data_IF_997140720930
#
_entry.id   IF_997140720930
#
_cell.length_a   1.000
_cell.length_b   1.000
_cell.length_c   1.000
_cell.angle_alpha   90.00
_cell.angle_beta   90.00
_cell.angle_gamma   90.00
#
_symmetry.space_group_name_H-M   'P 1'
#
loop_
_entity.id
_entity.type
_entity.pdbx_description
1 polymer ?
#
# COMPACT_ATOMS: atom_id res chain seq x y z
N UNK A 1 -18.45 3.92 1.42
CA UNK A 1 -19.10 2.65 0.23
C UNK A 1 -17.23 1.93 1.00
N UNK A 2 -17.80 0.90 0.93
CA UNK A 2 -16.75 -0.40 1.80
C UNK A 2 -15.96 -0.80 1.45
N UNK A 3 -14.91 -0.69 1.71
CA UNK A 3 -13.29 -0.73 0.91
C UNK A 3 -13.36 -2.56 0.23
N UNK A 4 -13.21 -3.10 -1.06
CA UNK A 4 -13.22 -4.23 -1.75
C UNK A 4 -12.67 -3.74 -2.89
N UNK A 5 -12.54 -5.58 -3.08
CA UNK A 5 -11.46 -5.90 -4.28
C UNK A 5 -12.11 -6.89 -5.31
N UNK A 6 -12.18 -6.68 -6.61
CA UNK A 6 -12.98 -7.49 -7.67
C UNK A 6 -11.88 -7.82 -8.69
N UNK A 7 -12.11 -9.47 -8.74
CA UNK A 7 -11.15 -9.76 -10.00
C UNK A 7 -12.32 -10.18 -11.40
N UNK A 8 -11.85 -10.15 -12.60
CA UNK A 8 -12.14 -9.70 -13.50
C UNK A 8 -11.64 -10.54 -14.68
N UNK A 9 -12.02 -11.00 -15.75
CA UNK A 9 -11.27 -11.05 -17.42
C UNK A 9 -11.71 -10.64 -18.16
N UNK A 10 -11.13 -10.21 -19.41
CA UNK A 10 -12.11 -10.31 -20.54
C UNK A 10 -10.65 -10.35 -21.45
N UNK A 11 -11.37 -10.70 -22.48
CA UNK A 11 -10.78 -11.23 -23.93
C UNK A 11 -9.13 -11.59 -23.66
N UNK A 12 -8.56 -12.75 -22.48
CA UNK A 12 -6.73 -12.89 -22.59
C UNK A 12 -6.80 -11.71 -21.34
N UNK A 13 -7.49 -10.40 -20.92
CA UNK A 13 -7.07 -10.00 -19.96
C UNK A 13 -7.36 -9.88 -18.76
N UNK A 14 -6.46 -9.91 -17.99
CA UNK A 14 -7.03 -9.99 -16.12
C UNK A 14 -7.15 -8.32 -16.01
N UNK A 15 -7.77 -8.06 -14.83
CA UNK A 15 -8.23 -6.94 -14.16
C UNK A 15 -8.45 -7.28 -12.40
N UNK A 16 -7.32 -6.42 -11.74
CA UNK A 16 -7.93 -6.42 -10.56
C UNK A 16 -8.17 -4.72 -9.80
N UNK A 17 -9.44 -4.67 -9.33
CA UNK A 17 -9.64 -2.91 -9.24
C UNK A 17 -10.56 -3.24 -7.82
N UNK A 18 -9.71 -2.21 -7.01
CA UNK A 18 -10.31 -1.94 -5.15
C UNK A 18 -10.57 -0.77 -5.31
N UNK A 19 -11.71 -0.56 -4.45
CA UNK A 19 -12.31 0.43 -3.40
C UNK A 19 -11.18 0.55 -2.15
N UNK A 20 -10.68 1.56 -1.72
CA UNK A 20 -9.59 1.60 -0.64
C UNK A 20 -10.07 2.92 0.39
N UNK A 21 -11.01 3.90 0.43
CA UNK A 21 -11.35 4.93 1.01
C UNK A 21 -11.22 4.89 2.66
N UNK A 22 -12.04 4.29 2.87
CA UNK A 22 -11.81 4.16 4.22
C UNK A 22 -10.65 2.95 5.09
N UNK A 23 -10.15 2.25 4.42
CA UNK A 23 -8.65 2.09 5.04
C UNK A 23 -7.38 2.96 4.75
N UNK A 24 -7.41 3.55 3.52
CA UNK A 24 -6.39 5.03 3.44
C UNK A 24 -7.06 5.78 4.43
N UNK A 25 -7.80 6.21 4.57
CA UNK A 25 -8.36 7.21 5.54
C UNK A 25 -8.05 7.19 6.92
N UNK A 26 -8.46 5.70 7.48
CA UNK A 26 -7.77 5.44 8.38
C UNK A 26 -6.52 5.49 9.16
N UNK A 27 -5.71 4.85 7.70
CA UNK A 27 -3.94 4.94 7.83
C UNK A 27 -3.41 6.25 8.03
N UNK A 28 -4.19 7.44 7.01
CA UNK A 28 -4.11 8.54 6.81
C UNK A 28 -3.79 9.32 8.02
N UNK A 29 -4.94 9.10 9.23
CA UNK A 29 -5.66 9.28 10.60
C UNK A 29 -4.96 9.31 11.54
N UNK A 30 -4.16 7.56 11.42
CA UNK A 30 -3.76 6.99 12.37
C UNK A 30 -1.93 7.88 12.56
N UNK A 31 -1.35 8.20 11.19
CA UNK A 31 -0.43 8.51 11.12
C UNK A 31 -0.16 10.37 10.93
N UNK A 32 -1.23 10.64 11.25
CA UNK A 32 -1.61 12.52 11.17
C UNK A 32 -1.08 12.95 9.65
N UNK A 33 -1.62 12.22 8.62
CA UNK A 33 -0.86 12.75 7.40
C UNK A 33 -1.56 13.58 6.48
N UNK A 34 -0.60 14.69 6.25
CA UNK A 34 -0.94 16.11 5.71
C UNK A 34 -1.34 15.62 3.81
N UNK A 35 -1.81 16.21 3.03
CA UNK A 35 -3.23 15.82 2.00
C UNK A 35 -1.98 14.96 1.07
N UNK A 36 0.00 15.40 1.11
CA UNK A 36 0.52 14.71 0.02
C UNK A 36 1.23 13.60 0.50
N UNK A 37 1.22 13.01 1.96
CA UNK A 37 1.98 12.37 2.19
C UNK A 37 0.33 11.36 2.23
N UNK A 38 -0.74 11.60 2.73
CA UNK A 38 -1.73 10.38 2.49
C UNK A 38 -2.07 9.97 1.13
N UNK A 39 -2.03 10.99 -0.19
CA UNK A 39 -2.42 10.70 -1.26
C UNK A 39 -0.88 9.60 -1.66
N UNK A 40 0.10 9.80 -1.39
CA UNK A 40 0.97 8.69 -1.52
C UNK A 40 1.42 7.51 -0.63
N UNK A 41 0.79 7.25 0.66
CA UNK A 41 1.01 6.32 1.71
C UNK A 41 -0.82 5.31 0.79
N UNK A 42 -1.96 6.36 0.39
CA UNK A 42 -2.81 5.38 -0.34
C UNK A 42 -2.68 5.08 -1.54
N UNK A 43 -2.07 5.17 -2.48
CA UNK A 43 -1.44 5.11 -3.80
C UNK A 43 -0.45 3.49 -3.08
N UNK A 44 0.13 3.40 -2.81
CA UNK A 44 1.36 2.49 -2.23
C UNK A 44 0.71 1.69 -1.43
N UNK A 45 -0.33 1.97 -0.12
CA UNK A 45 -1.02 0.49 -0.07
C UNK A 45 -2.21 0.26 -1.02
N UNK A 46 -2.71 1.29 -1.76
CA UNK A 46 -3.83 0.17 -2.78
C UNK A 46 -2.70 -0.65 -3.90
N UNK A 47 -1.76 0.24 -3.90
CA UNK A 47 -1.07 -0.58 -5.11
C UNK A 47 -0.28 -1.81 -4.62
N UNK A 48 0.14 -2.00 -3.13
CA UNK A 48 0.17 -3.03 -2.40
C UNK A 48 -0.68 -4.32 -2.64
N UNK A 49 -2.49 -4.03 -2.15
CA UNK A 49 -3.55 -4.87 -1.96
C UNK A 49 -3.31 -5.61 -3.54
N UNK A 50 -3.48 -4.24 -4.35
CA UNK A 50 -3.69 -4.99 -6.05
C UNK A 50 -2.61 -5.79 -6.29
N UNK A 51 -1.38 -5.80 -6.08
CA UNK A 51 -0.43 -7.04 -6.05
C UNK A 51 -0.57 -8.28 -5.29
N UNK A 52 -1.00 -7.99 -4.11
CA UNK A 52 -1.08 -9.09 -3.24
C UNK A 52 -2.37 -9.56 -3.86
N UNK A 53 -3.23 -9.15 -4.65
CA UNK A 53 -4.60 -9.73 -4.86
C UNK A 53 -4.28 -11.29 -5.48
N UNK A 54 -2.96 -11.74 -6.29
CA UNK A 54 -2.71 -12.56 -7.18
C UNK A 54 -1.74 -13.76 -6.20
N UNK A 55 -1.69 -13.49 -4.83
CA UNK A 55 -0.76 -14.51 -4.29
C UNK A 55 -1.69 -15.51 -3.65
N UNK A 56 -1.23 -16.76 -2.90
CA UNK A 56 -1.66 -17.56 -2.73
C UNK A 56 -1.80 -17.02 -1.28
N UNK A 57 -2.72 -17.76 -0.41
CA UNK A 57 -3.05 -17.77 1.20
C UNK A 57 -2.23 -17.74 2.22
N UNK A 58 -1.41 -17.27 3.04
CA UNK A 58 -0.56 -17.45 3.97
C UNK A 58 0.89 -16.57 3.11
N UNK A 59 0.88 -16.01 1.91
CA UNK A 59 1.73 -15.08 1.68
C UNK A 59 1.27 -13.43 1.33
N UNK A 60 2.77 -12.72 1.42
CA UNK A 60 2.35 -11.72 1.76
C UNK A 60 3.53 -10.63 0.80
N UNK A 61 3.62 -9.58 0.74
CA UNK A 61 4.10 -8.73 0.12
C UNK A 61 4.56 -7.59 0.94
N UNK A 62 5.70 -6.84 0.79
CA UNK A 62 5.79 -5.49 1.21
C UNK A 62 6.85 -4.87 -0.23
N UNK A 63 5.39 -3.41 -0.25
CA UNK A 63 6.03 -2.57 -1.28
C UNK A 63 6.37 -1.09 -0.98
N UNK A 64 7.96 -1.31 -1.20
CA UNK A 64 8.46 0.41 -0.49
C UNK A 64 8.94 0.65 -2.01
N UNK A 65 8.37 2.62 -1.60
CA UNK A 65 8.94 3.10 -2.07
C UNK A 65 10.31 4.56 -1.57
N UNK A 66 11.25 4.54 -2.18
CA UNK A 66 12.04 4.96 -1.26
C UNK A 66 12.73 5.95 -1.88
N UNK A 67 12.46 7.39 -2.41
CA UNK A 67 13.18 8.24 -3.16
C UNK A 67 13.59 9.37 -2.23
N UNK A 68 14.25 10.59 -3.03
CA UNK A 68 15.64 11.43 -2.07
C UNK A 68 14.54 12.41 -2.03
N UNK A 69 13.15 12.57 -2.19
CA UNK A 69 12.45 13.63 -1.52
C UNK A 69 11.63 13.67 -0.35
N UNK A 70 11.01 14.97 -0.17
CA UNK A 70 10.67 14.82 1.29
C UNK A 70 9.84 14.00 2.28
N UNK A 71 9.01 13.49 1.53
CA UNK A 71 8.55 12.34 2.40
C UNK A 71 8.83 10.75 2.33
N UNK A 72 10.50 10.98 2.43
CA UNK A 72 11.33 9.94 2.56
C UNK A 72 10.94 8.47 1.92
N UNK A 73 10.90 7.48 2.94
CA UNK A 73 10.60 6.33 2.40
C UNK A 73 8.90 5.42 2.97
N UNK A 74 8.44 5.37 2.38
CA UNK A 74 7.05 4.83 2.26
C UNK A 74 7.07 3.12 1.75
N UNK A 75 5.97 2.67 2.87
CA UNK A 75 5.83 1.09 3.04
C UNK A 75 4.59 0.91 2.83
N UNK A 76 4.09 -0.10 2.23
CA UNK A 76 2.96 -1.08 2.57
C UNK A 76 3.28 -2.23 2.98
N UNK A 77 2.77 -3.41 3.76
CA UNK A 77 2.76 -4.63 3.81
C UNK A 77 0.77 -5.14 2.96
N UNK A 78 1.13 -6.04 2.22
CA UNK A 78 -0.56 -6.55 1.99
C UNK A 78 -0.46 -8.08 2.12
N UNK A 79 -1.38 -8.38 2.07
CA UNK A 79 -1.83 -10.13 1.83
C UNK A 79 -3.01 -11.10 1.25
N UNK A 80 -2.80 -11.96 0.12
CA UNK A 80 -3.60 -12.66 -0.38
C UNK A 80 -5.20 -12.44 0.61
N UNK A 81 -5.45 -12.26 2.04
CA UNK A 81 -6.38 -11.99 2.36
C UNK A 81 -7.19 -10.24 2.50
N UNK A 82 -6.69 -9.43 1.61
CA UNK A 82 -6.96 -8.31 1.62
C UNK A 82 -6.34 -7.54 3.03
N UNK A 83 -5.83 -7.95 3.61
CA UNK A 83 -5.06 -7.08 4.84
C UNK A 83 -4.00 -6.15 4.72
N UNK A 84 -4.46 -4.77 4.56
CA UNK A 84 -2.66 -4.09 3.82
C UNK A 84 -2.54 -3.26 5.56
N UNK A 85 -1.05 -2.70 5.81
CA UNK A 85 -0.81 -1.71 6.31
C UNK A 85 0.23 -0.86 5.94
N UNK A 86 0.96 -0.20 6.31
CA UNK A 86 1.86 1.05 5.80
C UNK A 86 1.91 2.37 6.61
N UNK A 87 2.87 2.86 6.60
CA UNK A 87 3.82 4.14 6.36
C UNK A 87 4.62 4.93 5.70
N UNK A 88 4.54 6.37 6.22
CA UNK A 88 5.51 6.86 5.82
C UNK A 88 6.04 7.99 6.76
N UNK A 89 7.37 7.72 5.84
CA UNK A 89 8.55 8.36 7.09
C UNK A 89 8.41 9.83 7.60
N UNK A 90 7.72 10.88 6.79
CA UNK A 90 7.34 12.27 7.19
C UNK A 90 6.18 12.41 6.61
N UNK A 91 5.10 12.10 7.66
CA UNK A 91 3.54 12.54 7.17
C UNK A 91 3.10 13.86 6.88
N UNK A 92 3.63 14.50 7.92
CA UNK A 92 3.40 16.04 8.13
C UNK A 92 4.56 16.98 6.43
N UNK A 93 4.48 16.29 5.31
CA UNK A 93 5.12 17.23 4.75
C UNK A 93 4.10 17.98 3.63
N UNK A 94 4.28 19.36 3.08
CA UNK A 94 3.48 20.07 2.57
C UNK A 94 3.78 20.69 1.02
N UNK A 95 3.90 20.49 0.30
CA UNK A 95 4.24 21.00 -1.22
C UNK A 95 3.53 21.66 -2.12
N UNK A 96 3.71 22.70 -2.83
CA UNK A 96 3.09 23.66 -3.43
C UNK A 96 2.04 22.75 -4.52
N UNK A 97 0.95 23.33 -4.81
CA UNK A 97 0.72 22.06 -5.80
C UNK A 97 0.61 22.22 -6.83
N UNK A 98 0.95 21.10 -8.02
CA UNK A 98 1.44 21.44 -9.40
C UNK A 98 -0.25 21.05 -10.27
N UNK A 99 -0.27 22.22 -11.13
CA UNK A 99 -1.84 22.41 -12.09
C UNK A 99 -2.45 22.21 -11.27
N UNK A 100 -2.90 22.59 -10.16
CA UNK A 100 -3.92 22.19 -8.83
C UNK A 100 -3.88 20.70 -8.38
N UNK A 101 -3.37 20.18 -8.34
CA UNK A 101 -2.80 18.74 -7.67
C UNK A 101 -1.75 18.53 -7.11
N UNK A 102 -1.68 17.56 -6.18
CA UNK A 102 -0.81 17.35 -5.30
C UNK A 102 0.38 16.68 -5.92
N UNK A 103 1.92 17.27 -5.74
CA UNK A 103 2.80 16.66 -6.54
C UNK A 103 3.36 15.68 -5.80
N UNK A 104 2.78 14.42 -6.11
CA UNK A 104 3.53 13.04 -5.20
C UNK A 104 4.63 13.13 -5.87
N UNK A 105 5.00 12.86 -6.80
CA UNK A 105 6.40 13.06 -7.55
C UNK A 105 7.25 13.61 -6.96
N UNK A 106 7.13 14.58 -7.16
CA UNK A 106 8.18 15.91 -6.24
C UNK A 106 8.21 15.33 -4.64
N UNK A 107 7.62 14.94 -3.60
CA UNK A 107 7.10 14.11 -2.59
C UNK A 107 7.94 13.07 -2.69
N UNK A 108 8.20 12.63 -3.18
CA UNK A 108 8.29 11.09 -3.28
C UNK A 108 10.13 11.20 -4.22
N UNK A 109 10.28 12.13 -5.03
CA UNK A 109 11.90 12.49 -5.58
C UNK A 109 12.43 11.52 -6.35
N UNK A 110 13.20 10.98 -6.71
CA UNK A 110 14.30 9.81 -7.40
C UNK A 110 14.55 8.54 -6.59
N UNK A 111 14.75 8.06 -6.50
CA UNK A 111 14.85 6.57 -5.75
C UNK A 111 14.29 5.38 -6.59
N UNK A 112 14.17 4.79 -5.88
CA UNK A 112 13.50 2.84 -5.92
C UNK A 112 12.32 2.40 -5.48
N UNK A 113 11.85 1.60 -6.04
CA UNK A 113 10.78 1.30 -5.82
C UNK A 113 11.00 -0.67 -5.24
N UNK A 114 11.09 -1.22 -4.67
CA UNK A 114 11.08 -2.46 -4.22
C UNK A 114 9.77 -3.36 -3.57
N UNK A 115 9.51 -4.65 -4.31
CA UNK A 115 8.72 -5.57 -3.93
C UNK A 115 9.18 -7.00 -3.37
N UNK A 116 9.36 -6.82 -2.00
CA UNK A 116 9.63 -7.97 -1.06
C UNK A 116 8.22 -9.01 -1.12
N UNK A 117 8.36 -10.60 -1.45
CA UNK A 117 7.94 -11.64 -1.35
C UNK A 117 8.11 -12.54 -0.57
N UNK A 118 7.18 -12.91 0.18
CA UNK A 118 6.85 -13.76 1.51
C UNK A 118 6.18 -15.26 0.99
N UNK A 119 6.56 -16.28 0.29
CA UNK A 119 6.22 -17.36 -0.18
C UNK A 119 5.88 -18.59 0.80
N UNK A 120 6.43 -18.18 2.25
CA UNK A 120 6.74 -19.55 2.68
C UNK A 120 8.15 -20.34 2.62
N UNK A 121 8.86 -19.74 2.04
CA UNK A 121 10.24 -20.04 1.54
C UNK A 121 11.20 -19.83 2.89
N UNK A 122 12.06 -19.72 2.89
CA UNK A 122 13.53 -20.05 4.11
C UNK A 122 14.10 -18.36 3.79
N UNK A 123 14.00 -17.88 2.31
CA UNK A 123 14.56 -16.63 1.76
C UNK A 123 13.44 -15.60 1.31
N UNK A 124 12.84 -14.73 1.23
CA UNK A 124 11.87 -13.29 0.37
C UNK A 124 12.42 -13.73 -0.75
N UNK A 125 11.45 -13.05 -1.37
CA UNK A 125 12.35 -12.56 -2.72
C UNK A 125 12.11 -11.15 -3.03
N UNK A 126 12.72 -10.46 -3.49
CA UNK A 126 13.01 -9.22 -3.47
C UNK A 126 13.02 -8.26 -5.31
N UNK A 127 12.54 -7.64 -5.78
CA UNK A 127 12.67 -7.39 -7.31
C UNK A 127 12.83 -5.79 -6.79
N UNK A 128 13.37 -4.98 -7.67
CA UNK A 128 13.67 -3.64 -7.61
C UNK A 128 13.53 -3.04 -8.95
N UNK A 129 13.44 -1.99 -9.10
CA UNK A 129 13.99 -0.44 -10.21
C UNK A 129 13.74 0.13 -9.57
N UNK A 130 14.46 0.94 -10.21
CA UNK A 130 14.61 2.83 -10.52
C UNK A 130 12.59 3.32 -10.35
N UNK A 131 12.41 4.43 -9.74
CA UNK A 131 11.39 4.88 -10.08
C UNK A 131 11.40 5.98 -11.41
N UNK A 132 10.49 6.35 -12.15
CA UNK A 132 10.07 7.19 -13.22
C UNK A 132 9.66 8.37 -13.05
N UNK A 133 8.73 8.49 -12.36
CA UNK A 133 8.14 9.25 -11.87
C UNK A 133 7.62 9.87 -10.67
N UNK A 134 7.95 8.90 -9.53
CA UNK A 134 7.55 8.97 -8.19
C UNK A 134 5.86 9.10 -7.97
N UNK A 135 5.18 9.07 -9.39
CA UNK A 135 3.20 9.20 -8.79
C UNK A 135 3.00 7.86 -8.32
N UNK A 136 3.59 6.76 -7.83
CA UNK A 136 3.28 5.49 -7.64
C UNK A 136 3.16 4.62 -8.77
N UNK A 137 1.87 4.99 -9.61
CA UNK A 137 1.36 3.84 -10.17
C UNK A 137 1.99 3.49 -11.55
N UNK A 138 2.68 4.66 -12.43
CA UNK A 138 3.86 4.08 -13.04
C UNK A 138 5.13 3.64 -12.91
N UNK A 139 5.12 3.32 -11.63
CA UNK A 139 6.87 3.13 -11.55
C UNK A 139 6.27 1.52 -10.95
N UNK A 140 5.08 1.35 -10.31
CA UNK A 140 4.85 -0.16 -10.14
C UNK A 140 4.69 -1.02 -11.64
N UNK A 141 4.54 -0.13 -12.60
CA UNK A 141 3.77 -0.65 -13.66
C UNK A 141 5.20 -0.87 -14.44
N UNK A 142 6.76 -0.02 -14.18
CA UNK A 142 7.49 0.83 -14.63
C UNK A 142 8.65 -1.21 -13.68
N UNK A 143 8.25 -1.67 -12.43
CA UNK A 143 8.68 -2.57 -11.81
C UNK A 143 8.00 -3.73 -12.51
N UNK A 144 7.05 -3.72 -12.94
CA UNK A 144 6.14 -5.33 -13.57
C UNK A 144 6.85 -5.74 -14.50
N UNK A 145 7.51 -4.27 -14.99
CA UNK A 145 8.19 -4.65 -16.80
C UNK A 145 9.33 -4.99 -16.63
N UNK A 146 10.13 -4.52 -15.67
CA UNK A 146 11.59 -4.54 -15.43
C UNK A 146 11.91 -6.11 -14.84
N UNK A 147 11.69 -5.95 -13.48
CA UNK A 147 11.56 -6.77 -12.40
C UNK A 147 10.82 -8.19 -13.01
N UNK A 148 9.46 -8.02 -13.22
CA UNK A 148 8.45 -9.60 -13.44
C UNK A 148 8.88 -9.65 -14.78
N UNK A 149 8.88 -9.01 -15.84
CA UNK A 149 8.43 -8.98 -17.50
C UNK A 149 7.49 -9.23 -17.49
N UNK A 150 6.17 -8.18 -16.78
CA UNK A 150 4.76 -8.36 -17.43
C UNK A 150 4.22 -7.06 -17.80
N UNK A 151 4.04 -7.19 -19.01
CA UNK A 151 3.06 -6.56 -19.79
C UNK A 151 1.83 -5.93 -18.90
N UNK A 152 1.88 -4.87 -18.32
CA UNK A 152 0.64 -4.38 -17.16
C UNK A 152 0.70 -3.04 -17.66
N UNK A 153 -0.80 -2.28 -16.72
CA UNK A 153 -1.09 -1.31 -16.82
C UNK A 153 -1.62 -0.78 -14.97
N UNK A 154 -0.75 0.13 -14.30
CA UNK A 154 -1.63 0.48 -12.69
C UNK A 154 -2.26 1.94 -13.33
N UNK A 155 -3.35 1.66 -12.33
CA UNK A 155 -4.14 3.61 -12.49
C UNK A 155 -4.42 3.09 -10.77
N UNK A 156 -4.29 4.56 -9.91
CA UNK A 156 -3.94 4.79 -8.76
C UNK A 156 -4.79 6.40 -8.45
N UNK A 157 -5.46 6.54 -7.62
CA UNK A 157 -5.60 8.07 -7.24
C UNK A 157 -6.59 7.89 -5.46
N UNK A 158 -6.09 8.72 -5.20
CA UNK A 158 -6.30 9.32 -4.02
C UNK A 158 -6.78 10.46 -3.58
N UNK A 159 -7.86 11.11 -3.32
CA UNK A 159 -8.24 12.21 -3.20
C UNK A 159 -8.93 12.61 -1.93
N UNK A 160 -8.05 13.22 -1.54
CA UNK A 160 -7.71 14.42 -0.10
C UNK A 160 -8.72 15.79 -0.03
N UNK A 161 -9.63 16.00 0.93
CA UNK A 161 -10.07 17.18 1.54
C UNK A 161 -9.05 18.43 1.49
N UNK A 162 -9.16 19.51 1.87
CA UNK A 162 -8.86 20.44 2.88
C UNK A 162 -8.61 20.56 4.33
N UNK A 163 -9.67 19.78 4.64
CA UNK A 163 -10.04 18.95 5.84
C UNK A 163 -9.51 17.72 6.67
N UNK A 164 -8.58 17.58 5.44
CA UNK A 164 -7.41 16.61 5.73
C UNK A 164 -8.24 14.67 5.82
N UNK A 165 -9.52 15.01 5.19
CA UNK A 165 -10.48 13.38 5.17
C UNK A 165 -9.75 13.00 3.39
N UNK A 166 -9.42 11.61 3.44
CA UNK A 166 -9.79 10.75 2.17
C UNK A 166 -11.00 10.48 1.43
N UNK A 167 -11.43 11.43 0.86
CA UNK A 167 -12.67 11.57 0.02
C UNK A 167 -12.95 10.12 -0.88
N UNK A 168 -11.87 9.74 -1.55
CA UNK A 168 -11.90 9.06 -2.37
C UNK A 168 -10.31 8.52 -2.64
N UNK A 169 -10.57 6.53 -2.43
CA UNK A 169 -9.20 6.47 -2.55
C UNK A 169 -9.46 4.94 -3.65
N UNK A 170 -8.50 4.49 -3.95
CA UNK A 170 -8.74 3.16 -4.98
C UNK A 170 -7.99 2.98 -5.97
N UNK A 171 -7.70 1.54 -6.87
CA UNK A 171 -7.03 1.72 -8.07
C UNK A 171 -7.68 0.14 -8.83
N UNK A 172 -6.87 0.21 -10.04
CA UNK A 172 -6.66 -1.18 -11.01
C UNK A 172 -5.44 -1.64 -11.23
N UNK A 173 -5.28 -3.20 -11.33
CA UNK A 173 -3.89 -3.71 -11.92
C UNK A 173 -4.40 -4.49 -12.94
N UNK A 174 -3.82 -4.34 -14.35
CA UNK A 174 -4.18 -4.83 -15.32
C UNK A 174 -3.29 -5.68 -16.09
N UNK A 175 -3.17 -6.64 -16.55
CA UNK A 175 -2.47 -7.73 -16.82
C UNK A 175 -2.66 -8.38 -18.08
N UNK A 176 -2.30 -8.43 -19.18
CA UNK A 176 -1.92 -9.19 -20.51
C UNK A 176 -1.72 -10.65 -20.14
N UNK A 177 -2.35 -11.91 -20.06
CA UNK A 177 -2.45 -13.00 -20.46
C UNK A 177 -1.40 -13.34 -21.72
N UNK A 178 -1.09 -14.58 -21.40
CA UNK A 178 -0.25 -15.25 -22.91
C UNK A 178 -1.43 -15.45 -23.86
N UNK A 179 -1.04 -15.38 -25.10
CA UNK A 179 -2.12 -15.39 -26.48
C UNK A 179 -2.99 -14.32 -26.38
N UNK A 180 -2.92 -13.16 -25.65
CA UNK A 180 -4.45 -12.08 -26.02
C UNK A 180 -3.79 -11.46 -27.55
N UNK A 181 -5.36 -11.50 -28.08
CA UNK A 181 -5.29 -10.80 -29.56
C UNK A 181 -4.97 -9.26 -29.23
N UNK A 182 -4.16 -8.56 -30.53
CA UNK A 182 -3.72 -7.57 -30.42
C UNK A 182 -5.18 -6.57 -30.52
N UNK A 183 -6.25 -6.74 -31.16
CA UNK A 183 -7.26 -5.62 -31.39
C UNK A 183 -8.08 -5.17 -30.04
N UNK A 184 -7.31 -6.75 -29.08
CA UNK A 184 -8.23 -6.56 -27.22
C UNK A 184 -7.21 -5.66 -26.82
N UNK A 185 -6.00 -5.52 -27.30
CA UNK A 185 -5.02 -4.21 -26.84
C UNK A 185 -4.96 -3.07 -27.27
N UNK A 186 -5.28 -2.88 -28.34
CA UNK A 186 -5.64 -1.68 -28.60
C UNK A 186 -7.19 -1.20 -28.28
N UNK A 187 -8.02 -1.87 -28.38
CA UNK A 187 -9.44 -1.65 -27.46
C UNK A 187 -9.13 -1.14 -25.74
N UNK A 188 -8.65 -1.79 -25.04
CA UNK A 188 -8.22 -1.42 -23.60
C UNK A 188 -7.02 0.08 -23.86
N UNK A 189 -6.22 0.01 -24.55
CA UNK A 189 -5.48 1.20 -24.49
C UNK A 189 -6.51 2.35 -25.01
N UNK A 190 -7.35 2.40 -26.09
CA UNK A 190 -8.33 3.75 -26.34
C UNK A 190 -9.52 3.58 -24.69
N UNK A 191 -9.44 2.78 -24.43
CA UNK A 191 -10.55 3.14 -23.25
C UNK A 191 -9.55 3.87 -21.85
N UNK A 192 -8.23 3.27 -21.70
CA UNK A 192 -7.52 3.97 -20.88
C UNK A 192 -6.83 5.50 -21.21
N UNK A 193 -6.62 5.55 -22.38
CA UNK A 193 -6.68 6.69 -23.07
C UNK A 193 -7.79 8.17 -22.49
N UNK A 194 -9.25 7.45 -22.41
CA UNK A 194 -10.65 8.08 -22.49
C UNK A 194 -11.04 8.02 -20.82
N UNK A 195 -10.52 6.94 -19.76
CA UNK A 195 -10.96 6.67 -18.68
C UNK A 195 -10.58 8.10 -17.63
N UNK A 196 -11.70 8.74 -16.91
CA UNK A 196 -11.87 9.53 -15.67
C UNK A 196 -10.67 9.05 -14.63
N UNK A 197 -9.92 9.77 -13.89
CA UNK A 197 -9.19 9.46 -12.84
C UNK A 197 -9.63 8.77 -11.99
N UNK A 198 -9.21 7.68 -11.66
CA UNK A 198 -9.44 6.62 -10.55
C UNK A 198 -10.59 7.40 -9.14
N UNK A 199 -9.54 8.49 -8.50
CA UNK A 199 -10.31 9.19 -7.61
C UNK A 199 -11.36 9.61 -7.73
N UNK A 200 -11.79 9.99 -9.26
CA UNK A 200 -12.81 10.88 -9.65
C UNK A 200 -13.93 9.77 -9.98
N UNK A 201 -13.43 9.45 -10.39
CA UNK A 201 -14.98 8.28 -10.39
C UNK A 201 -15.87 7.21 -9.27
N UNK A 202 -14.24 7.14 -8.21
CA UNK A 202 -14.79 6.59 -6.74
C UNK A 202 -15.47 7.38 -5.96
N UNK A 203 -15.47 8.70 -6.12
CA UNK A 203 -15.89 9.82 -5.45
C UNK A 203 -17.61 10.64 -6.20
N UNK A 204 -17.55 10.13 -7.19
CA UNK A 204 -18.46 9.84 -8.29
C UNK A 204 -19.61 8.77 -7.95
N UNK A 205 -19.14 8.00 -6.85
CA UNK A 205 -20.19 6.57 -6.69
C UNK A 205 -19.46 5.40 -6.90
N UNK A 206 -18.88 5.36 -7.61
CA UNK A 206 -18.64 4.60 -8.44
C UNK A 206 -17.80 3.09 -7.84
N UNK A 207 -17.91 1.88 -7.71
CA UNK A 207 -17.29 0.88 -7.15
C UNK A 207 -16.43 -0.03 -7.88
N UNK A 208 -15.64 -0.85 -7.62
CA UNK A 208 -14.86 -1.94 -8.35
C UNK A 208 -15.69 -2.50 -9.62
N UNK A 209 -16.49 -2.96 -9.58
CA UNK A 209 -16.99 -3.66 -10.89
C UNK A 209 -17.38 -2.78 -11.65
N UNK A 210 -18.10 -1.09 -11.31
CA UNK A 210 -18.16 -0.32 -12.20
C UNK A 210 -16.63 -0.15 -12.95
N UNK A 211 -15.57 0.30 -12.17
CA UNK A 211 -14.18 0.48 -12.35
C UNK A 211 -13.56 -0.40 -13.23
N UNK A 212 -14.10 -1.47 -13.28
CA UNK A 212 -13.41 -2.61 -14.12
C UNK A 212 -14.51 -3.03 -15.58
N UNK A 213 -16.03 -2.17 -15.86
CA UNK A 213 -16.95 -2.10 -16.90
C UNK A 213 -16.35 -0.66 -17.76
N UNK A 214 -15.76 0.16 -16.80
CA UNK A 214 -15.48 1.24 -17.30
C UNK A 214 -14.38 1.09 -18.12
N UNK A 215 -13.10 0.45 -17.88
CA UNK A 215 -12.06 0.01 -18.73
C UNK A 215 -12.08 -1.01 -19.20
N UNK A 216 -12.82 -1.88 -18.95
CA UNK A 216 -13.83 -2.86 -20.39
C UNK A 216 -14.75 -2.13 -20.96
N UNK A 217 -14.57 -1.34 -21.10
CA UNK A 217 -15.76 -0.94 -22.00
C UNK A 217 -15.87 -1.65 -23.49
N UNK A 218 -17.38 -2.15 -23.64
CA UNK A 218 -17.63 -2.90 -25.48
C UNK A 218 -16.66 -4.50 -25.09
N UNK A 219 -16.06 -4.47 -24.02
CA UNK A 219 -15.82 -6.36 -24.00
C UNK A 219 -16.34 -7.10 -23.38
N UNK A 220 -16.49 -8.24 -23.53
CA UNK A 220 -17.42 -9.25 -22.31
C UNK A 220 -16.65 -9.61 -21.30
N UNK A 221 -17.14 -8.94 -20.42
CA UNK A 221 -16.42 -8.91 -18.89
C UNK A 221 -16.82 -10.36 -17.91
N UNK A 222 -16.35 -11.14 -17.77
CA UNK A 222 -16.32 -12.16 -16.55
C UNK A 222 -15.45 -12.00 -15.01
N UNK A 223 -17.16 -11.35 -14.72
CA UNK A 223 -16.28 -11.75 -12.64
C UNK A 223 -16.10 -12.61 -12.06
N UNK A 224 -15.37 -12.93 -11.42
CA UNK A 224 -14.45 -13.75 -10.66
C UNK A 224 -15.30 -14.07 -9.36
N UNK A 225 -13.98 -13.55 -8.43
CA UNK A 225 -14.08 -13.17 -7.07
C UNK A 225 -14.51 -11.82 -6.52
N UNK A 226 -14.88 -11.11 -5.51
CA UNK A 226 -14.97 -9.90 -4.30
C UNK A 226 -14.67 -10.46 -3.25
N UNK A 227 -13.67 -9.84 -2.69
CA UNK A 227 -12.81 -9.75 -1.28
C UNK A 227 -13.06 -8.22 -0.44
N UNK A 228 -13.16 -8.09 0.78
CA UNK A 228 -13.32 -7.29 1.28
C UNK A 228 -11.74 -7.21 2.06
N UNK A 229 -11.42 -5.82 2.13
CA UNK A 229 -9.88 -5.13 2.26
C UNK A 229 -10.16 -4.17 3.58
N UNK A 230 -9.09 -4.76 4.38
CA UNK A 230 -9.12 -4.53 5.80
C UNK A 230 -7.96 -3.45 6.07
N UNK A 231 -7.69 -2.68 6.98
CA UNK A 231 -6.25 -1.68 7.34
C UNK A 231 -6.26 -2.90 8.74
N UNK A 232 -5.23 -3.76 8.68
CA UNK A 232 -4.89 -4.88 10.15
C UNK A 232 -3.65 -4.58 10.29
N UNK A 233 -3.00 -4.05 11.52
CA UNK A 233 -1.83 -4.46 12.31
C UNK A 233 -1.48 -5.04 12.41
N UNK A 234 -0.88 -6.21 13.10
CA UNK A 234 -0.43 -7.20 13.61
C UNK A 234 0.63 -7.39 14.72
N UNK A 235 0.92 -5.51 15.47
CA UNK A 235 1.26 -5.72 16.61
C UNK A 235 0.63 -5.44 18.05
N UNK A 236 1.03 -6.42 18.66
CA UNK A 236 0.77 -6.52 20.31
C UNK A 236 1.44 -5.90 21.41
N UNK A 237 1.00 -6.28 22.23
CA UNK A 237 1.75 -5.69 23.52
C UNK A 237 3.59 -6.90 23.76
N UNK A 238 2.62 -8.20 23.62
CA UNK A 238 3.53 -9.41 23.45
C UNK A 238 4.67 -9.34 22.71
N UNK A 239 4.38 -9.00 21.42
CA UNK A 239 4.99 -8.67 20.22
C UNK A 239 6.28 -7.61 20.44
N UNK A 240 6.02 -6.26 21.45
CA UNK A 240 6.89 -5.36 22.03
C UNK A 240 7.19 -5.93 22.84
N UNK A 241 7.18 -6.45 23.76
CA UNK A 241 7.82 -6.93 24.64
C UNK A 241 9.03 -7.58 23.88
N UNK A 242 8.68 -8.33 22.94
CA UNK A 242 9.55 -9.60 22.66
C UNK A 242 10.70 -8.29 21.45
N UNK A 243 10.72 -7.30 21.09
CA UNK A 243 11.76 -6.28 20.31
C UNK A 243 12.45 -5.91 21.94
N UNK A 244 11.79 -5.60 22.91
CA UNK A 244 12.57 -5.33 24.09
C UNK A 244 13.21 -6.24 24.62
N UNK A 245 13.05 -7.23 24.44
CA UNK A 245 14.19 -8.27 25.17
C UNK A 245 15.14 -8.69 23.87
N UNK A 246 14.79 -8.24 22.68
CA UNK A 246 15.82 -8.19 21.63
C UNK A 246 16.53 -6.43 21.71
N UNK A 247 16.63 -6.01 22.46
CA UNK A 247 17.70 -4.83 22.98
C UNK A 247 18.70 -5.15 23.80
N UNK A 248 18.56 -6.33 24.73
CA UNK A 248 19.22 -6.80 25.47
C UNK A 248 19.50 -6.41 26.82
N UNK A 249 20.13 -6.54 27.41
CA UNK A 249 19.72 -6.60 28.73
C UNK A 249 20.63 -5.01 29.30
N UNK A 250 21.53 -4.41 28.90
CA UNK A 250 22.00 -2.96 29.02
C UNK A 250 20.89 -1.58 28.95
N UNK A 251 20.51 -2.25 27.43
CA UNK A 251 19.10 -1.13 27.03
C UNK A 251 17.79 -1.11 27.98
N UNK A 252 17.46 -2.51 28.69
CA UNK A 252 16.38 -2.44 29.14
C UNK A 252 16.50 -1.98 30.29
N UNK A 253 17.97 -2.22 31.15
CA UNK A 253 18.13 -1.69 32.47
C UNK A 253 18.52 0.13 32.49
N UNK A 254 18.61 0.59 31.30
CA UNK A 254 19.08 2.11 30.67
C UNK A 254 17.03 2.48 30.92
N UNK A 255 16.48 1.98 30.27
CA UNK A 255 15.19 2.19 30.02
C UNK A 255 14.26 1.68 31.99
N UNK A 256 14.83 1.06 32.42
CA UNK A 256 14.26 0.87 34.16
C UNK A 256 14.79 2.28 34.75
N UNK A 257 15.78 2.60 34.69
CA UNK A 257 16.73 3.43 35.24
C UNK A 257 15.42 4.78 34.92
N UNK A 258 15.20 5.05 33.33
CA UNK A 258 13.57 6.45 32.97
C UNK A 258 13.04 6.16 33.83
N UNK A 259 12.73 4.90 34.33
CA UNK A 259 11.28 4.82 35.13
C UNK A 259 9.74 4.42 33.76
N UNK A 260 10.00 4.89 32.66
CA UNK A 260 8.99 4.22 31.90
C UNK A 260 9.64 4.43 29.95
N UNK A 261 9.07 3.45 29.25
CA UNK A 261 8.93 3.67 28.12
C UNK A 261 8.08 3.65 27.31
N UNK A 262 8.10 4.44 26.21
CA UNK A 262 6.86 4.85 25.09
C UNK A 262 7.53 3.64 23.66
N UNK A 263 6.98 3.01 22.98
CA UNK A 263 7.44 2.15 22.14
C UNK A 263 5.76 2.46 20.75
N UNK A 264 6.32 3.32 19.75
CA UNK A 264 5.19 3.37 18.92
C UNK A 264 5.27 2.40 17.49
N UNK A 265 4.25 1.91 17.34
CA UNK A 265 4.14 0.96 16.23
C UNK A 265 4.52 1.92 15.30
N UNK A 266 5.44 1.72 14.44
CA UNK A 266 5.85 2.15 13.12
C UNK A 266 4.73 2.33 12.06
N UNK A 267 3.70 0.86 11.76
CA UNK A 267 2.98 0.40 11.04
C UNK A 267 1.88 1.38 10.94
N UNK A 268 1.58 1.20 12.17
CA UNK A 268 -0.60 1.74 12.57
C UNK A 268 -0.41 2.91 13.61
N UNK A 269 0.22 3.73 14.15
CA UNK A 269 0.64 4.44 15.06
C UNK A 269 0.25 4.49 16.41
N UNK A 270 0.02 2.72 17.15
CA UNK A 270 -0.84 2.32 18.45
C UNK A 270 0.61 2.29 19.33
N UNK A 271 0.33 3.04 20.37
CA UNK A 271 1.22 3.74 21.48
C UNK A 271 1.26 2.42 22.56
N UNK A 272 2.37 1.83 22.74
CA UNK A 272 2.80 1.35 24.12
C UNK A 272 3.32 1.12 25.12
N UNK A 273 2.86 1.77 26.26
CA UNK A 273 3.10 2.25 27.34
C UNK A 273 4.02 0.86 28.44
N UNK A 274 5.11 1.26 28.82
CA UNK A 274 5.53 -0.36 29.93
C UNK A 274 6.11 0.97 30.96
N UNK A 275 5.43 0.52 32.05
CA UNK A 275 6.11 1.24 33.29
C UNK A 275 7.21 0.64 34.09
N UNK A 276 8.14 0.89 34.60
CA UNK A 276 8.88 0.34 35.43
C UNK A 276 8.91 -1.14 36.21
N UNK A 277 7.79 -1.32 36.27
CA UNK A 277 7.39 -2.94 37.21
C UNK A 277 7.12 -3.87 35.90
N UNK A 278 6.63 -3.33 34.25
CA UNK A 278 6.54 -4.58 33.60
C UNK A 278 8.15 -4.56 33.02
N UNK A 279 8.58 -3.22 32.81
CA UNK A 279 10.28 -3.65 32.12
C UNK A 279 11.17 -4.23 33.06
N UNK A 280 10.90 -4.20 34.43
CA UNK A 280 11.57 -5.32 35.72
C UNK A 280 11.26 -6.76 35.13
N UNK A 281 9.53 -6.74 34.80
CA UNK A 281 8.84 -8.39 34.31
C UNK A 281 9.64 -8.63 33.32
N UNK A 282 10.05 -7.81 32.28
CA UNK A 282 10.13 -8.12 31.08
C UNK A 282 11.69 -8.73 31.40
N UNK A 283 12.67 -7.99 31.95
CA UNK A 283 14.26 -8.48 32.24
C UNK A 283 14.35 -9.77 32.84
N UNK A 284 13.17 -10.28 34.04
CA UNK A 284 13.09 -11.73 34.58
C UNK A 284 13.01 -12.90 33.31
N UNK A 285 12.36 -12.38 32.60
CA UNK A 285 11.40 -13.24 31.66
C UNK A 285 12.85 -13.41 30.44
N UNK A 286 13.64 -12.09 30.07
CA UNK A 286 14.98 -12.49 29.34
C UNK A 286 16.21 -12.95 30.17
N UNK A 287 15.82 -13.41 31.32
CA UNK A 287 17.09 -14.31 31.88
C UNK A 287 16.55 -15.85 32.14
N UNK A 288 15.42 -16.35 31.90
CA UNK A 288 15.41 -17.79 32.05
C UNK A 288 14.74 -17.96 30.60
N UNK A 289 15.58 -17.76 29.74
CA UNK A 289 15.86 -18.26 28.77
C UNK A 289 16.95 -18.11 28.34
#
# INVERSE_FOLDING_TARGET
MKNHLVKATANGIRIFAAVTTQLVDEASKRHECYPLAAAALGRTMTGALLLAANLKTEECITLKIQGDGPLGKIVADANADGFVRGYVDYPQVNLPLKNGKLDVGAGVGQGTISVTRFTGLKQPFTGSAELITGEIAEDITQYLMVSEQTPSSVGLGVLVSPELDVLAAGGFFIQALPNIEPESIDKLEMNLKNLDPVSKMIKDGMNAKDIIRAVFKGMEVTFHTESELQFVCQCSGEKIEEVLISLGESELKSLIEEEKAEIICHFCGEKYEFSKDDLEKILLKMKKV
#
